data_IF_366447469402
#
_entry.id   IF_366447469402
#
_cell.length_a   1.000
_cell.length_b   1.000
_cell.length_c   1.000
_cell.angle_alpha   90.00
_cell.angle_beta   90.00
_cell.angle_gamma   90.00
#
_symmetry.space_group_name_H-M   'P 1'
#
loop_
_entity.id
_entity.type
_entity.pdbx_description
1 polymer ?
#
# COMPACT_ATOMS: atom_id res chain seq x y z
N UNK A 1 -9.48 18.25 11.51
CA UNK A 1 -10.17 18.34 10.92
C UNK A 1 -9.14 17.53 10.40
N UNK A 2 -9.16 17.69 10.15
CA UNK A 2 -8.61 16.68 10.07
C UNK A 2 -8.66 16.66 8.24
N UNK A 3 -8.53 16.90 8.05
CA UNK A 3 -8.84 16.63 6.81
C UNK A 3 -8.33 16.10 6.06
N UNK A 4 -7.52 16.09 5.84
CA UNK A 4 -7.10 15.49 5.20
C UNK A 4 -6.87 14.58 5.11
N UNK A 5 -7.41 14.20 5.84
CA UNK A 5 -6.90 12.98 5.24
C UNK A 5 -7.86 12.66 4.46
N UNK A 6 -8.06 12.93 4.73
CA UNK A 6 -9.01 12.33 4.06
C UNK A 6 -8.27 12.11 2.28
N UNK A 7 -7.93 12.89 2.57
CA UNK A 7 -7.19 12.66 1.38
C UNK A 7 -6.21 12.02 1.36
N UNK A 8 -5.47 11.39 2.60
CA UNK A 8 -4.97 10.08 2.63
C UNK A 8 -5.75 8.91 2.52
N UNK A 9 -5.31 8.57 1.47
CA UNK A 9 -6.09 6.99 1.58
C UNK A 9 -5.87 6.24 2.65
N UNK A 10 -6.58 5.66 3.57
CA UNK A 10 -5.61 4.31 4.31
C UNK A 10 -4.83 3.24 4.08
N UNK A 11 -5.14 2.51 2.68
CA UNK A 11 -3.61 2.18 2.51
C UNK A 11 -3.30 2.86 1.09
N UNK A 12 -1.64 3.05 0.72
CA UNK A 12 -1.58 3.45 -0.04
C UNK A 12 -0.62 1.86 -0.79
N UNK A 13 -0.52 1.79 -2.40
CA UNK A 13 0.03 0.62 -3.03
C UNK A 13 1.22 1.50 -4.33
N UNK A 14 2.21 1.74 -4.38
CA UNK A 14 2.76 2.40 -5.18
C UNK A 14 3.11 0.72 -6.50
N UNK A 15 2.56 0.94 -7.56
CA UNK A 15 2.84 -0.52 -8.81
C UNK A 15 3.54 0.10 -10.04
N UNK A 16 3.46 -0.72 -10.84
CA UNK A 16 3.91 -0.50 -12.29
C UNK A 16 3.55 -1.66 -12.62
N UNK A 17 3.94 -1.59 -14.31
CA UNK A 17 2.78 -2.31 -15.02
C UNK A 17 3.54 -3.66 -15.63
N UNK A 18 3.17 -4.76 -15.61
CA UNK A 18 3.76 -5.98 -16.27
C UNK A 18 4.39 -6.64 -14.35
N UNK A 19 3.92 -6.28 -13.10
CA UNK A 19 4.12 -6.72 -11.78
C UNK A 19 3.00 -7.94 -11.40
N UNK A 20 4.01 -9.01 -11.08
CA UNK A 20 2.77 -9.97 -10.49
C UNK A 20 2.41 -9.82 -9.09
N UNK A 21 3.80 -9.46 -8.62
CA UNK A 21 3.87 -9.07 -7.31
C UNK A 21 2.77 -8.08 -7.10
N UNK A 22 2.83 -6.72 -7.50
CA UNK A 22 1.69 -5.81 -7.13
C UNK A 22 0.35 -6.33 -7.51
N UNK A 23 -0.30 -7.54 -8.59
CA UNK A 23 -1.27 -7.91 -9.07
C UNK A 23 -1.32 -8.74 -7.36
N UNK A 24 -0.58 -9.92 -7.08
CA UNK A 24 -0.85 -10.34 -5.85
C UNK A 24 -1.35 -9.86 -4.66
N UNK A 25 -0.36 -8.37 -4.75
CA UNK A 25 -0.91 -7.35 -3.02
C UNK A 25 -2.48 -6.98 -3.66
N UNK A 26 -2.33 -6.46 -4.59
CA UNK A 26 -3.25 -5.88 -4.81
C UNK A 26 -5.34 -6.68 -4.58
N UNK A 27 -4.66 -7.97 -4.95
CA UNK A 27 -5.42 -9.20 -4.78
C UNK A 27 -6.02 -9.63 -3.41
N UNK A 28 -4.88 -9.36 -2.66
CA UNK A 28 -5.07 -9.89 -0.76
C UNK A 28 -5.84 -8.71 -0.09
N UNK A 29 -5.40 -7.44 -1.00
CA UNK A 29 -6.06 -6.30 -0.30
C UNK A 29 -7.35 -6.12 -0.89
N UNK A 30 -8.07 -6.71 -2.09
CA UNK A 30 -9.62 -6.30 -2.42
C UNK A 30 -10.11 -7.68 -1.36
N UNK A 31 -9.54 -8.99 -1.65
CA UNK A 31 -9.97 -9.77 -1.07
C UNK A 31 -10.34 -9.31 0.76
N UNK A 32 -9.86 -8.66 1.24
CA UNK A 32 -9.49 -7.94 2.84
C UNK A 32 -10.75 -6.98 2.80
N UNK A 33 -11.12 -6.59 1.62
CA UNK A 33 -12.14 -5.54 1.34
C UNK A 33 -12.06 -4.45 1.66
N UNK A 34 -10.53 -4.07 1.71
CA UNK A 34 -9.79 -2.84 1.95
C UNK A 34 -9.79 -1.90 0.93
N UNK A 35 -10.01 -0.77 1.30
CA UNK A 35 -9.85 0.52 0.49
C UNK A 35 -8.53 1.41 0.09
N UNK A 36 -8.07 1.13 -1.09
CA UNK A 36 -6.59 1.63 -1.15
C UNK A 36 -6.21 2.56 -2.67
N UNK A 37 -5.79 3.07 -2.49
CA UNK A 37 -5.11 4.40 -3.40
C UNK A 37 -3.72 3.65 -4.31
N UNK A 38 -4.29 3.20 -5.53
CA UNK A 38 -2.70 3.01 -6.13
C UNK A 38 -2.40 3.89 -6.54
N UNK A 39 -0.65 4.03 -6.96
CA UNK A 39 -0.06 5.37 -7.57
C UNK A 39 0.91 3.78 -8.73
N UNK A 40 0.26 3.50 -9.98
CA UNK A 40 0.61 3.41 -10.85
C UNK A 40 1.97 3.90 -11.40
N UNK A 41 3.12 3.97 -11.48
CA UNK A 41 4.12 4.92 -12.06
C UNK A 41 3.84 4.77 -13.34
N UNK A 42 3.14 4.13 -14.41
CA UNK A 42 2.76 4.20 -15.81
C UNK A 42 2.04 5.61 -15.84
N UNK A 43 1.21 5.81 -15.03
CA UNK A 43 0.23 7.08 -15.18
C UNK A 43 1.01 8.36 -14.80
N UNK A 44 2.05 8.43 -13.51
CA UNK A 44 2.77 9.42 -13.25
C UNK A 44 4.16 9.09 -12.96
N UNK A 45 5.00 9.28 -14.09
CA UNK A 45 6.53 8.98 -13.25
C UNK A 45 7.38 9.56 -12.63
N UNK A 46 6.70 10.71 -11.94
CA UNK A 46 7.00 11.55 -10.60
C UNK A 46 6.82 10.65 -9.38
N UNK A 47 5.74 9.12 -9.33
CA UNK A 47 5.35 8.70 -8.18
C UNK A 47 6.71 7.68 -8.53
N UNK A 48 7.38 7.64 -9.23
CA UNK A 48 8.57 6.31 -8.71
C UNK A 48 9.34 7.09 -7.56
N UNK A 49 10.06 8.21 -7.65
CA UNK A 49 10.97 9.37 -7.11
C UNK A 49 9.95 9.40 -5.88
N UNK A 50 8.98 9.58 -5.97
CA UNK A 50 8.15 9.52 -4.37
C UNK A 50 8.35 8.14 -3.67
N UNK A 51 8.02 7.22 -4.22
CA UNK A 51 8.39 5.94 -3.52
C UNK A 51 9.68 5.59 -2.99
N UNK A 52 10.43 6.45 -3.71
CA UNK A 52 12.12 5.84 -3.42
C UNK A 52 12.18 6.88 -2.18
N UNK A 53 11.23 8.05 -2.20
CA UNK A 53 12.07 9.00 -1.23
C UNK A 53 11.40 8.36 0.43
N UNK A 54 10.32 7.80 -0.01
CA UNK A 54 9.53 6.98 1.41
C UNK A 54 9.91 5.69 1.96
N UNK A 55 10.63 5.20 0.74
CA UNK A 55 10.64 3.43 0.90
C UNK A 55 12.56 3.33 0.84
N UNK A 56 13.00 3.99 0.31
CA UNK A 56 14.73 4.38 -0.07
C UNK A 56 14.57 4.00 -1.67
N UNK A 57 15.81 4.82 -1.36
CA UNK A 57 16.11 4.54 -3.19
C UNK A 57 16.42 3.17 -3.82
N UNK A 58 16.10 2.48 -5.27
CA UNK A 58 16.23 1.62 -5.54
C UNK A 58 14.93 0.35 -4.94
N UNK A 59 13.84 0.89 -4.13
CA UNK A 59 13.05 0.10 -3.93
C UNK A 59 12.06 -0.48 -4.63
N UNK A 60 12.03 -2.09 -4.51
CA UNK A 60 11.18 -2.91 -5.50
C UNK A 60 9.49 -2.38 -5.50
N UNK A 61 8.82 -3.18 -6.37
CA UNK A 61 7.55 -2.74 -6.26
C UNK A 61 6.98 -4.04 -6.30
N UNK A 62 5.95 -4.11 -5.44
CA UNK A 62 5.20 -3.12 -5.10
C UNK A 62 5.51 -2.79 -3.77
N UNK A 63 4.94 -0.94 -3.53
CA UNK A 63 5.28 -0.33 -1.62
C UNK A 63 4.06 -0.19 -1.24
N UNK A 64 3.91 -0.49 -0.34
CA UNK A 64 2.80 -0.18 0.65
C UNK A 64 3.05 0.24 1.55
N UNK A 65 1.71 1.06 2.22
CA UNK A 65 1.59 1.84 3.65
C UNK A 65 0.36 1.55 3.86
N UNK A 66 0.11 1.52 5.48
CA UNK A 66 -1.51 1.13 6.07
C UNK A 66 -1.35 2.04 7.10
N UNK A 67 -1.95 2.79 7.16
CA UNK A 67 -1.99 4.14 7.72
C UNK A 67 -0.98 4.84 7.80
N UNK A 68 -0.48 4.95 6.88
CA UNK A 68 0.81 6.18 6.97
C UNK A 68 2.05 4.93 7.75
N UNK A 69 1.81 3.70 8.18
CA UNK A 69 3.19 3.18 8.33
C UNK A 69 3.71 2.28 7.06
N UNK A 70 4.73 1.73 6.46
CA UNK A 70 5.50 1.24 5.51
C UNK A 70 5.29 -0.20 5.95
N UNK A 71 4.47 -0.63 4.89
CA UNK A 71 4.55 -2.18 5.20
C UNK A 71 5.73 -3.20 4.24
N UNK A 72 6.15 -2.24 3.48
CA UNK A 72 6.95 -2.93 2.50
C UNK A 72 6.43 -3.32 0.86
N UNK A 73 7.11 -4.74 0.87
CA UNK A 73 6.80 -5.29 -0.42
C UNK A 73 5.10 -6.37 -0.42
N UNK A 74 5.12 -7.19 -1.35
CA UNK A 74 4.18 -8.06 -1.53
C UNK A 74 4.38 -9.56 -0.32
N UNK A 75 5.73 -9.88 -0.02
CA UNK A 75 6.35 -10.61 0.63
C UNK A 75 5.84 -9.87 2.14
N UNK A 76 6.29 -8.83 2.50
CA UNK A 76 5.76 -8.20 3.60
C UNK A 76 4.20 -8.39 3.95
N UNK A 77 3.63 -8.17 2.97
CA UNK A 77 1.95 -7.85 3.28
C UNK A 77 1.25 -9.24 3.61
N UNK A 78 1.93 -10.26 2.84
CA UNK A 78 1.19 -11.63 2.51
C UNK A 78 1.61 -12.10 4.07
N UNK A 79 3.35 -11.87 4.64
CA UNK A 79 3.50 -11.88 6.58
C UNK A 79 2.68 -11.58 6.83
N UNK A 80 2.49 -10.19 6.80
CA UNK A 80 1.29 -9.69 7.94
C UNK A 80 -0.33 -10.67 8.06
N UNK A 81 -0.83 -11.28 7.15
CA UNK A 81 -1.64 -11.74 6.56
C UNK A 81 -1.64 -13.28 7.58
N UNK A 82 -0.66 -13.99 7.48
CA UNK A 82 -0.20 -15.05 7.83
C UNK A 82 0.04 -14.93 9.18
N UNK A 83 0.67 -14.14 10.19
CA UNK A 83 0.67 -13.87 10.71
C UNK A 83 -0.84 -13.44 11.87
N UNK A 84 -1.59 -12.79 11.23
CA UNK A 84 -2.99 -12.66 12.09
C UNK A 84 -2.79 -11.30 12.17
N UNK A 85 -1.92 -10.48 11.83
CA UNK A 85 -1.64 -9.15 11.87
C UNK A 85 -2.32 -7.95 11.15
N UNK A 86 -2.62 -8.64 10.11
CA UNK A 86 -2.97 -7.52 8.67
C UNK A 86 -4.66 -6.89 9.16
N UNK A 87 -5.60 -7.86 9.38
CA UNK A 87 -6.47 -7.54 9.48
C UNK A 87 -6.68 -6.33 10.57
N UNK A 88 -6.26 -6.25 11.93
CA UNK A 88 -6.10 -5.73 12.79
C UNK A 88 -5.34 -4.30 12.45
N UNK A 89 -4.66 -4.14 11.24
CA UNK A 89 -3.77 -3.25 10.74
C UNK A 89 -4.71 -2.28 10.12
N UNK A 90 -5.51 -3.54 9.07
CA UNK A 90 -6.65 -2.82 8.23
C UNK A 90 -8.00 -2.63 8.97
N UNK A 91 -8.48 -2.55 10.24
CA UNK A 91 -9.05 -2.61 11.18
C UNK A 91 -9.08 -1.11 11.73
N UNK A 92 -7.74 -1.03 12.42
CA UNK A 92 -8.08 0.13 12.78
C UNK A 92 -7.47 1.10 12.13
N UNK A 93 -7.22 1.41 10.57
CA UNK A 93 -7.85 2.59 9.90
C UNK A 93 -8.91 2.61 9.34
N UNK A 94 -9.58 1.64 9.37
CA UNK A 94 -10.75 1.71 8.61
C UNK A 94 -11.69 2.33 10.05
N UNK A 95 -11.08 2.19 11.51
CA UNK A 95 -11.89 2.62 12.16
C UNK A 95 -11.57 4.55 12.55
N UNK A 96 -10.16 4.84 12.20
CA UNK A 96 -10.46 5.96 11.77
C UNK A 96 -11.05 6.74 10.73
N UNK A 97 -11.48 6.19 10.28
CA UNK A 97 -11.73 7.30 8.38
C UNK A 97 -13.39 7.50 9.24
#
# INVERSE_FOLDING_TARGET
MRAPDKMTAAVEIYTRPGCGYCSAARSLLTRKKATFTEFDIAKNPSWRQEMYDRAGEGSTFPQIWIGGSHVGGCDELYALDREGKLDGMLESVKAES
#
